data_IF_661538838758
#
_entry.id   IF_661538838758
#
_cell.length_a   1.000
_cell.length_b   1.000
_cell.length_c   1.000
_cell.angle_alpha   90.00
_cell.angle_beta   90.00
_cell.angle_gamma   90.00
#
_symmetry.space_group_name_H-M   'P 1'
#
loop_
_entity.id
_entity.type
_entity.pdbx_description
1 polymer ?
#
# COMPACT_ATOMS: atom_id res chain seq x y z
N UNK A 1 -18.93 2.58 -23.68
CA UNK A 1 -18.16 1.33 -23.78
C UNK A 1 -17.48 0.43 -22.73
N UNK A 2 -18.73 -0.75 -22.31
CA UNK A 2 -19.23 -1.68 -21.46
C UNK A 2 -17.84 -2.37 -21.01
N UNK A 3 -17.28 -1.88 -20.06
CA UNK A 3 -16.19 -2.95 -19.52
C UNK A 3 -16.75 -3.82 -18.44
N UNK A 4 -16.75 -5.12 -18.83
CA UNK A 4 -17.09 -5.98 -17.78
C UNK A 4 -16.15 -5.87 -16.87
N UNK A 5 -16.53 -5.70 -15.77
CA UNK A 5 -16.45 -6.15 -14.44
C UNK A 5 -16.13 -7.47 -14.11
N UNK A 6 -14.55 -7.92 -14.53
CA UNK A 6 -14.98 -9.63 -14.01
C UNK A 6 -15.28 -10.50 -12.56
N UNK A 7 -16.03 -8.96 -11.86
CA UNK A 7 -15.54 -9.39 -10.15
C UNK A 7 -16.88 -8.78 -9.92
N UNK A 8 -17.89 -9.10 -8.68
CA UNK A 8 -19.08 -8.40 -8.58
C UNK A 8 -18.80 -7.54 -7.74
N UNK A 9 -19.26 -6.59 -7.03
CA UNK A 9 -19.01 -5.07 -6.65
C UNK A 9 -18.38 -5.62 -4.85
N UNK A 10 -19.64 -6.76 -4.39
CA UNK A 10 -19.20 -7.11 -3.18
C UNK A 10 -17.43 -7.90 -2.63
N UNK A 11 -17.47 -8.48 -4.00
CA UNK A 11 -15.99 -9.41 -3.78
C UNK A 11 -14.69 -8.32 -3.98
N UNK A 12 -15.12 -7.30 -4.51
CA UNK A 12 -13.98 -5.99 -4.87
C UNK A 12 -13.92 -5.16 -3.50
N UNK A 13 -15.23 -4.99 -2.65
CA UNK A 13 -14.96 -4.35 -1.70
C UNK A 13 -14.60 -5.65 -0.41
N UNK A 14 -14.52 -6.83 -0.57
CA UNK A 14 -13.71 -7.65 0.30
C UNK A 14 -12.57 -7.26 0.14
N UNK A 15 -11.84 -7.62 -1.16
CA UNK A 15 -10.29 -7.70 -1.41
C UNK A 15 -10.07 -6.30 -0.23
N UNK A 16 -10.87 -4.96 -0.97
CA UNK A 16 -10.40 -3.90 -0.56
C UNK A 16 -9.90 -3.81 1.08
N UNK A 17 -11.13 -4.30 1.96
CA UNK A 17 -10.74 -4.58 3.22
C UNK A 17 -9.55 -5.29 3.69
N UNK A 18 -9.23 -6.45 3.32
CA UNK A 18 -7.65 -7.04 2.81
C UNK A 18 -6.40 -6.83 3.12
N UNK A 19 -6.54 -5.68 1.78
CA UNK A 19 -5.78 -4.79 1.00
C UNK A 19 -4.49 -5.06 1.81
N UNK A 20 -5.19 -3.44 2.55
CA UNK A 20 -4.00 -3.51 3.37
C UNK A 20 -3.55 -4.26 4.74
N UNK A 21 -3.97 -5.13 5.10
CA UNK A 21 -3.60 -5.80 6.10
C UNK A 21 -2.74 -7.15 5.58
N UNK A 22 -3.13 -7.42 4.20
CA UNK A 22 -1.84 -8.50 3.37
C UNK A 22 -0.81 -7.59 2.94
N UNK A 23 -0.59 -6.24 2.64
CA UNK A 23 0.03 -5.75 2.40
C UNK A 23 1.19 -5.09 3.45
N UNK A 24 0.63 -5.19 4.59
CA UNK A 24 1.31 -4.85 5.99
C UNK A 24 2.56 -6.04 6.38
N UNK A 25 1.60 -7.69 6.55
CA UNK A 25 1.89 -8.96 6.75
C UNK A 25 2.66 -8.88 5.98
N UNK A 26 2.91 -9.17 4.64
CA UNK A 26 3.79 -9.15 3.75
C UNK A 26 5.00 -8.28 3.57
N UNK A 27 4.88 -6.97 3.73
CA UNK A 27 5.84 -6.22 4.38
C UNK A 27 6.80 -6.44 5.05
N UNK A 28 6.31 -6.92 6.29
CA UNK A 28 6.75 -7.48 8.00
C UNK A 28 7.71 -8.69 7.29
N UNK A 29 7.09 -9.80 7.01
CA UNK A 29 7.41 -11.12 6.80
C UNK A 29 9.11 -10.71 5.94
N UNK A 30 8.53 -9.95 4.59
CA UNK A 30 9.90 -9.86 4.02
C UNK A 30 10.81 -8.58 3.43
N UNK A 31 10.49 -7.94 4.82
CA UNK A 31 11.26 -6.52 5.08
C UNK A 31 11.17 -5.74 4.14
N UNK A 32 10.06 -5.87 2.93
CA UNK A 32 9.71 -4.71 2.34
C UNK A 32 9.39 -3.63 2.88
N UNK A 33 9.62 -2.01 2.10
CA UNK A 33 9.31 -0.84 2.14
C UNK A 33 8.17 -0.84 1.33
N UNK A 34 6.61 0.03 1.95
CA UNK A 34 5.44 0.21 1.79
C UNK A 34 5.76 1.85 1.24
N UNK A 35 5.58 1.81 -0.28
CA UNK A 35 5.62 2.99 -0.66
C UNK A 35 4.31 3.96 -1.53
N UNK A 36 3.92 4.88 -0.45
CA UNK A 36 2.21 5.15 -0.38
C UNK A 36 2.05 6.96 -0.46
N UNK A 37 1.19 7.13 -1.09
CA UNK A 37 0.84 8.76 -0.59
C UNK A 37 -0.69 8.73 -0.06
N UNK A 38 -1.08 7.80 0.53
CA UNK A 38 -2.02 7.61 1.11
C UNK A 38 -2.02 8.40 2.58
N UNK A 39 -2.79 9.39 3.08
CA UNK A 39 -2.90 9.90 4.54
C UNK A 39 -3.64 9.65 5.56
N UNK A 40 -4.49 8.04 5.08
CA UNK A 40 -5.28 7.51 5.77
C UNK A 40 -4.47 6.84 6.94
N UNK A 41 -4.81 6.28 8.01
CA UNK A 41 -4.59 5.54 9.17
C UNK A 41 -3.87 4.64 8.72
N UNK A 42 -4.30 3.74 7.50
CA UNK A 42 -3.20 2.47 7.12
C UNK A 42 -1.67 2.58 7.66
N UNK A 43 -1.17 3.39 6.87
CA UNK A 43 0.05 3.85 6.84
C UNK A 43 1.20 4.14 8.34
N UNK A 44 0.26 4.56 9.30
CA UNK A 44 0.45 4.86 10.73
C UNK A 44 0.27 3.22 10.99
N UNK A 45 -0.44 2.36 11.05
CA UNK A 45 -0.82 0.83 11.25
C UNK A 45 0.54 0.34 11.02
N UNK A 46 1.00 0.32 9.73
CA UNK A 46 2.42 -0.65 9.29
C UNK A 46 3.47 0.00 10.20
N UNK A 47 3.39 0.91 9.77
CA UNK A 47 4.81 1.85 10.05
C UNK A 47 4.80 1.31 12.02
N UNK A 48 3.54 1.72 12.24
CA UNK A 48 3.48 0.77 14.06
C UNK A 48 3.74 -0.34 14.27
N UNK A 49 3.67 -1.02 13.24
CA UNK A 49 3.58 -2.51 13.44
C UNK A 49 5.70 -2.64 13.21
N UNK A 50 5.97 -1.91 12.29
CA UNK A 50 7.78 -1.73 12.23
C UNK A 50 8.15 -2.32 10.44
N UNK A 51 7.22 -1.89 9.56
CA UNK A 51 7.30 -2.00 8.39
C UNK A 51 7.60 -0.51 7.94
N UNK A 52 8.87 -0.67 6.99
CA UNK A 52 8.96 0.85 6.48
C UNK A 52 8.11 1.42 5.98
N UNK A 53 7.10 2.57 5.71
CA UNK A 53 6.62 3.01 5.04
C UNK A 53 7.21 4.57 4.62
N UNK A 54 7.22 5.11 3.21
CA UNK A 54 7.76 5.98 2.71
C UNK A 54 6.87 6.59 1.74
N UNK A 55 6.79 8.37 1.66
CA UNK A 55 5.96 8.50 0.58
C UNK A 55 6.62 8.48 -1.03
N UNK A 56 5.98 8.95 -1.80
CA UNK A 56 6.71 8.46 -3.70
C UNK A 56 7.67 9.75 -3.73
N UNK A 57 7.64 10.98 -3.47
CA UNK A 57 8.65 12.06 -3.18
C UNK A 57 10.09 11.60 -1.91
N UNK A 58 10.00 10.61 -0.96
CA UNK A 58 11.17 10.41 -0.40
C UNK A 58 11.51 8.88 -1.28
N UNK A 59 10.90 8.33 -1.96
CA UNK A 59 11.47 7.26 -2.41
C UNK A 59 12.10 7.32 -4.07
N UNK A 60 11.61 8.11 -4.00
CA UNK A 60 12.57 9.38 -5.66
C UNK A 60 13.63 9.69 -4.98
N UNK A 61 13.65 10.82 -4.20
CA UNK A 61 14.86 10.75 -3.16
C UNK A 61 15.83 10.05 -2.89
N UNK A 62 15.35 8.77 -2.46
CA UNK A 62 16.33 7.30 -2.07
C UNK A 62 17.38 6.92 -3.12
N UNK A 63 16.44 7.35 -4.66
CA UNK A 63 16.69 6.89 -5.57
C UNK A 63 17.30 7.73 -6.27
N UNK A 64 18.32 8.98 -6.19
CA UNK A 64 18.60 9.82 -6.44
C UNK A 64 18.08 11.16 -7.32
N UNK A 65 17.08 10.82 -7.80
CA UNK A 65 16.01 11.54 -8.51
C UNK A 65 16.25 12.62 -8.06
N UNK A 66 16.47 13.88 -8.71
CA UNK A 66 16.37 15.15 -8.47
C UNK A 66 15.38 16.33 -9.59
N UNK A 67 14.87 17.02 -9.12
CA UNK A 67 13.84 17.87 -9.79
C UNK A 67 14.00 19.26 -9.87
#
# INVERSE_FOLDING_TARGET
>A
MNRNRPFRESAIRKFLKAADSWLVASGKARNFTIVTNEKSEPDRVACGLGVRCIDSLDYLRELGVTF
#
